data_IF_247314255268
#
_entry.id   IF_247314255268
#
_cell.length_a   1.000
_cell.length_b   1.000
_cell.length_c   1.000
_cell.angle_alpha   90.00
_cell.angle_beta   90.00
_cell.angle_gamma   90.00
#
_symmetry.space_group_name_H-M   'P 1'
#
loop_
_entity.id
_entity.type
_entity.pdbx_description
1 polymer ?
#
# COMPACT_ATOMS: atom_id res chain seq x y z
N UNK A 1 8.53 26.43 8.29
CA UNK A 1 8.06 25.87 7.36
C UNK A 1 8.24 26.44 6.12
N UNK A 2 9.08 26.03 5.00
CA UNK A 2 9.35 27.26 3.92
C UNK A 2 8.76 26.41 2.84
N UNK A 3 8.32 25.12 2.98
CA UNK A 3 6.87 24.39 1.86
C UNK A 3 5.98 23.54 2.12
N UNK A 4 5.00 23.46 2.34
CA UNK A 4 3.74 22.36 2.96
C UNK A 4 2.78 21.75 1.47
N UNK A 5 2.40 20.65 2.16
CA UNK A 5 1.29 20.32 1.09
C UNK A 5 0.51 18.56 1.90
N UNK A 6 -0.41 18.72 0.85
CA UNK A 6 -1.08 17.24 1.33
C UNK A 6 -1.76 16.32 -0.02
N UNK A 7 -1.64 15.02 0.40
CA UNK A 7 -2.46 13.75 -0.82
C UNK A 7 -3.40 13.52 0.25
N UNK A 8 -4.73 13.33 -0.79
CA UNK A 8 -5.51 12.44 -0.20
C UNK A 8 -5.20 10.95 -0.47
N UNK A 9 -5.65 9.69 0.50
CA UNK A 9 -5.68 8.68 -0.30
C UNK A 9 -6.97 8.38 -0.71
N UNK A 10 -7.31 7.60 -1.88
CA UNK A 10 -8.58 6.82 -2.29
C UNK A 10 -9.20 6.64 -1.02
N UNK A 11 -10.49 6.53 -0.82
CA UNK A 11 -11.75 6.17 0.14
C UNK A 11 -11.32 4.87 1.09
N UNK A 12 -11.56 5.10 1.95
CA UNK A 12 -10.96 3.88 3.55
C UNK A 12 -12.25 3.28 2.96
N UNK A 13 -12.63 2.29 3.63
CA UNK A 13 -13.42 1.54 4.62
C UNK A 13 -14.42 1.69 5.79
N UNK A 14 -15.72 0.58 6.05
CA UNK A 14 -15.95 1.60 7.36
C UNK A 14 -15.87 3.07 7.68
N UNK A 15 -15.67 3.32 8.99
CA UNK A 15 -15.58 3.99 9.38
C UNK A 15 -14.82 4.99 9.04
N UNK A 16 -13.82 4.81 8.43
CA UNK A 16 -12.65 5.35 7.92
C UNK A 16 -13.13 5.97 6.28
N UNK A 17 -14.38 5.56 5.55
CA UNK A 17 -15.05 5.69 4.58
C UNK A 17 -15.51 6.99 4.46
N UNK A 18 -15.98 7.79 5.70
CA UNK A 18 -15.81 8.88 6.07
C UNK A 18 -15.13 10.08 6.34
N UNK A 19 -13.60 9.48 6.13
CA UNK A 19 -12.90 10.33 6.85
C UNK A 19 -11.63 11.07 5.46
N UNK A 20 -11.42 11.96 5.58
CA UNK A 20 -10.59 12.57 4.12
C UNK A 20 -8.63 12.29 5.36
N UNK A 21 -8.84 10.73 4.93
CA UNK A 21 -7.44 10.03 5.17
C UNK A 21 -6.15 11.04 4.17
N UNK A 22 -5.13 10.44 3.55
CA UNK A 22 -3.62 10.96 3.46
C UNK A 22 -2.68 11.42 3.89
N UNK A 23 -1.78 12.37 3.30
CA UNK A 23 -0.48 12.58 3.76
C UNK A 23 -0.11 13.71 3.78
N UNK A 24 0.39 14.42 4.99
CA UNK A 24 0.58 16.38 4.89
C UNK A 24 1.81 15.65 5.09
N UNK A 25 2.45 17.27 4.40
CA UNK A 25 4.32 17.26 4.43
C UNK A 25 4.38 18.77 4.96
N UNK A 26 5.76 19.08 5.38
CA UNK A 26 6.12 19.82 5.40
C UNK A 26 7.80 19.95 5.36
N UNK A 27 8.59 21.12 4.49
CA UNK A 27 9.71 20.97 4.17
C UNK A 27 9.99 22.04 5.36
N UNK A 28 11.01 21.80 6.72
CA UNK A 28 11.95 22.46 7.64
C UNK A 28 13.23 22.78 6.96
N UNK A 29 13.35 24.09 7.55
CA UNK A 29 14.99 24.46 7.57
C UNK A 29 15.27 23.76 9.23
N UNK A 30 16.44 23.50 9.15
CA UNK A 30 16.71 23.21 10.49
C UNK A 30 18.51 23.71 10.36
N UNK A 31 18.45 24.54 11.15
CA UNK A 31 20.08 25.49 10.90
C UNK A 31 20.76 25.38 9.18
N UNK A 32 21.32 25.11 8.65
CA UNK A 32 21.39 25.12 7.28
C UNK A 32 21.04 24.21 6.61
N UNK A 33 20.56 22.69 7.07
CA UNK A 33 20.28 22.05 6.52
C UNK A 33 18.51 21.90 6.01
N UNK A 34 18.36 21.14 5.05
CA UNK A 34 16.61 21.11 4.69
C UNK A 34 16.56 19.44 4.95
N UNK A 35 14.88 19.53 5.55
CA UNK A 35 14.57 18.23 6.13
C UNK A 35 12.90 18.11 5.45
N UNK A 36 12.73 17.08 5.04
CA UNK A 36 10.92 17.06 4.66
C UNK A 36 10.15 15.66 5.80
N UNK A 37 9.26 16.73 5.86
CA UNK A 37 8.74 15.70 7.48
C UNK A 37 7.02 15.47 6.88
N UNK A 38 6.95 13.93 6.71
CA UNK A 38 5.66 13.04 6.28
C UNK A 38 4.83 12.83 7.30
N UNK A 39 3.58 13.06 7.47
CA UNK A 39 2.31 12.73 8.31
C UNK A 39 1.31 11.79 7.68
N UNK A 40 1.38 10.52 8.30
CA UNK A 40 -0.14 10.06 8.00
C UNK A 40 -0.61 9.35 8.20
N UNK A 41 -2.09 8.59 8.88
CA UNK A 41 -2.81 8.05 9.14
C UNK A 41 -3.25 6.83 8.41
N UNK A 42 -2.97 5.79 8.34
CA UNK A 42 -3.56 4.80 7.27
C UNK A 42 -4.87 4.27 8.06
N UNK A 43 -5.42 2.90 6.95
CA UNK A 43 -6.85 2.42 7.01
C UNK A 43 -6.54 1.78 8.57
N UNK A 44 -7.42 1.87 9.73
CA UNK A 44 -7.59 1.35 10.91
C UNK A 44 -8.11 -0.69 10.48
N UNK A 45 -7.59 -0.76 11.76
CA UNK A 45 -8.32 -2.68 11.94
C UNK A 45 -10.04 -2.53 12.52
N UNK A 46 -11.20 -2.43 12.05
CA UNK A 46 -12.48 -2.71 12.50
C UNK A 46 -12.64 -4.25 13.64
N UNK A 47 -13.52 -4.43 14.07
CA UNK A 47 -13.85 -5.42 14.90
C UNK A 47 -14.61 -6.29 14.12
N UNK A 48 -15.37 -5.94 13.27
CA UNK A 48 -16.51 -6.53 12.15
C UNK A 48 -15.62 -7.06 10.88
N UNK A 49 -14.47 -8.21 10.61
CA UNK A 49 -14.48 -9.21 9.85
C UNK A 49 -13.48 -8.83 8.66
N UNK A 50 -12.87 -7.72 8.86
CA UNK A 50 -12.45 -6.95 7.27
C UNK A 50 -10.51 -7.55 7.50
N UNK A 51 -9.72 -8.02 8.70
CA UNK A 51 -8.78 -8.38 8.58
C UNK A 51 -7.49 -7.69 7.24
N UNK A 52 -8.04 -8.83 5.99
CA UNK A 52 -6.87 -9.07 4.81
C UNK A 52 -7.52 -7.66 4.06
N UNK A 53 -8.72 -7.35 4.10
CA UNK A 53 -9.12 -6.15 3.58
C UNK A 53 -8.35 -5.02 3.99
N UNK A 54 -8.52 -4.64 5.38
CA UNK A 54 -7.30 -3.52 5.84
C UNK A 54 -6.02 -3.54 5.60
N UNK A 55 -5.22 -4.70 5.64
CA UNK A 55 -3.98 -4.85 5.02
C UNK A 55 -3.95 -4.53 3.50
N UNK A 56 -4.88 -5.13 2.62
CA UNK A 56 -4.19 -4.43 1.43
C UNK A 56 -4.69 -3.28 1.43
N UNK A 57 -5.80 -2.71 1.86
CA UNK A 57 -5.51 -0.93 1.97
C UNK A 57 -4.38 0.14 2.07
N UNK A 58 -4.50 -0.65 3.40
CA UNK A 58 -3.00 -0.54 4.11
C UNK A 58 -1.65 -0.22 3.16
N UNK A 59 -1.56 -1.03 2.31
CA UNK A 59 -0.50 -1.43 1.46
C UNK A 59 -0.35 -0.62 -0.02
N UNK A 60 -2.11 -0.53 -0.30
CA UNK A 60 -1.92 0.23 -0.73
C UNK A 60 -1.55 1.48 -0.77
N UNK A 61 -2.48 2.13 0.57
CA UNK A 61 -1.99 3.32 1.02
C UNK A 61 -0.63 3.85 1.12
N UNK A 62 0.33 2.78 1.16
CA UNK A 62 1.67 2.65 1.48
C UNK A 62 2.66 3.06 0.52
N UNK A 63 1.84 2.10 -1.03
CA UNK A 63 2.36 2.68 -2.25
C UNK A 63 2.50 3.86 -2.46
N UNK A 64 1.22 4.54 -2.17
CA UNK A 64 0.87 5.76 -2.92
C UNK A 64 1.71 6.48 -1.81
N UNK A 65 1.96 6.73 -0.43
CA UNK A 65 2.96 7.43 0.20
C UNK A 65 3.96 6.79 -0.45
N UNK A 66 5.18 6.35 -0.57
CA UNK A 66 6.01 5.68 -0.90
C UNK A 66 6.58 6.91 -2.30
N UNK A 67 5.42 6.82 -3.33
CA UNK A 67 5.38 8.00 -4.23
C UNK A 67 5.21 9.11 -4.51
N UNK A 68 4.46 9.54 -3.38
CA UNK A 68 4.32 10.88 -2.98
C UNK A 68 5.39 11.28 -2.31
N UNK A 69 6.40 10.92 -1.45
CA UNK A 69 7.38 11.12 -0.93
C UNK A 69 8.18 11.09 -2.14
N UNK A 70 8.66 10.45 -3.16
CA UNK A 70 9.53 10.29 -4.33
C UNK A 70 9.33 11.86 -5.26
N UNK A 71 8.06 12.13 -5.70
CA UNK A 71 7.36 13.19 -6.06
C UNK A 71 7.92 14.62 -5.66
N UNK A 72 7.67 14.32 -4.38
CA UNK A 72 7.67 15.89 -3.13
C UNK A 72 8.94 16.14 -3.14
N UNK A 73 9.73 14.85 -2.50
CA UNK A 73 11.50 15.27 -2.53
C UNK A 73 12.23 15.33 -3.53
N UNK A 74 11.41 14.48 -5.04
CA UNK A 74 12.38 14.85 -6.45
C UNK A 74 13.71 14.20 -6.42
N UNK A 75 14.15 13.03 -5.73
CA UNK A 75 14.91 12.64 -5.25
C UNK A 75 16.41 13.48 -5.25
N UNK A 76 15.87 14.27 -4.86
CA UNK A 76 16.83 15.83 -4.25
C UNK A 76 18.21 15.04 -3.30
N UNK A 77 18.54 13.41 -2.74
CA UNK A 77 18.94 13.25 -1.47
C UNK A 77 18.89 13.94 -0.65
N UNK A 78 17.64 14.45 0.03
CA UNK A 78 17.64 15.17 0.88
C UNK A 78 16.87 14.34 2.01
N UNK A 79 17.47 14.46 3.39
CA UNK A 79 16.65 13.36 4.22
C UNK A 79 15.35 13.99 4.42
N UNK A 80 14.83 12.96 4.88
CA UNK A 80 13.14 12.63 4.72
C UNK A 80 12.70 11.94 6.66
N UNK A 81 11.68 12.51 7.00
CA UNK A 81 11.37 11.87 8.41
C UNK A 81 9.71 11.21 7.89
N UNK A 82 9.32 10.39 8.39
CA UNK A 82 8.01 9.80 8.07
C UNK A 82 7.83 9.51 9.31
N UNK A 83 6.43 10.00 9.75
CA UNK A 83 6.20 9.41 11.15
C UNK A 83 4.43 9.36 10.83
N UNK A 84 3.33 9.06 12.31
CA UNK A 84 2.23 9.10 12.14
C UNK A 84 1.59 7.91 12.94
N UNK A 85 0.01 7.38 12.37
CA UNK A 85 -0.34 6.06 12.70
C UNK A 85 -0.32 5.25 11.65
N UNK A 86 0.45 4.65 11.51
CA UNK A 86 0.03 3.39 10.65
C UNK A 86 -0.89 2.10 10.59
N UNK A 87 -1.61 2.03 11.85
CA UNK A 87 -2.24 0.76 12.43
C UNK A 87 -1.69 -0.60 12.40
N UNK A 88 -0.53 -0.58 11.97
CA UNK A 88 0.34 -2.10 12.17
C UNK A 88 1.13 -2.24 12.99
N UNK A 89 0.81 -3.14 13.63
CA UNK A 89 1.39 -3.83 14.94
C UNK A 89 2.87 -4.46 14.33
N UNK A 90 4.12 -3.43 14.70
CA UNK A 90 5.46 -4.31 15.03
C UNK A 90 5.50 -5.64 15.57
N UNK A 91 5.09 -5.94 16.48
CA UNK A 91 5.10 -6.91 17.20
C UNK A 91 4.39 -8.19 16.29
N UNK A 92 4.53 -9.65 15.92
CA UNK A 92 3.97 -10.77 15.92
C UNK A 92 3.83 -11.07 16.84
N UNK A 93 2.37 -11.83 17.09
CA UNK A 93 2.10 -12.23 18.44
C UNK A 93 2.18 -13.63 17.97
N UNK A 94 3.37 -14.19 18.60
CA UNK A 94 3.74 -15.70 18.73
C UNK A 94 3.56 -15.97 19.83
N UNK A 95 2.46 -16.63 20.67
CA UNK A 95 2.79 -17.31 21.68
C UNK A 95 3.05 -18.97 21.60
N UNK A 96 4.76 -19.10 21.87
CA UNK A 96 5.54 -20.13 21.66
C UNK A 96 5.04 -21.28 23.44
N UNK A 97 3.63 -21.52 23.66
CA UNK A 97 3.69 -21.95 24.92
C UNK A 97 4.65 -23.94 24.51
N UNK A 98 5.36 -23.51 25.31
CA UNK A 98 6.27 -24.70 25.72
C UNK A 98 5.17 -26.20 25.69
N UNK A 99 5.01 -27.34 26.05
CA UNK A 99 4.66 -28.83 25.92
C UNK A 99 3.98 -28.50 27.36
N UNK A 100 4.98 -27.88 28.33
CA UNK A 100 4.52 -27.32 29.94
C UNK A 100 3.33 -26.42 30.72
N UNK A 101 2.78 -25.31 29.01
CA UNK A 101 2.06 -24.32 29.11
C UNK A 101 3.22 -22.76 29.62
N UNK A 102 4.36 -22.82 29.64
CA UNK A 102 5.19 -21.60 30.00
C UNK A 102 5.43 -20.97 28.85
N UNK A 103 5.24 -19.61 28.69
CA UNK A 103 5.78 -18.35 27.52
C UNK A 103 7.01 -18.37 27.75
N UNK A 104 8.18 -19.64 27.00
CA UNK A 104 9.45 -19.89 27.55
C UNK A 104 9.44 -18.65 25.89
N UNK A 105 10.41 -18.01 26.16
CA UNK A 105 10.72 -16.71 25.26
C UNK A 105 9.71 -16.11 24.21
N UNK A 106 9.65 -14.27 24.20
CA UNK A 106 8.89 -13.55 23.80
C UNK A 106 9.76 -13.48 22.48
N UNK A 107 10.28 -14.45 22.09
CA UNK A 107 10.85 -13.69 20.47
C UNK A 107 10.37 -12.85 19.79
N UNK A 108 10.39 -11.33 20.44
CA UNK A 108 9.97 -10.43 19.78
C UNK A 108 10.21 -10.55 17.94
N UNK A 109 9.40 -11.08 17.26
CA UNK A 109 9.76 -11.29 15.95
C UNK A 109 9.01 -10.78 15.67
N UNK A 110 8.80 -9.38 14.48
CA UNK A 110 8.65 -8.57 13.69
C UNK A 110 7.29 -9.10 12.91
N UNK A 111 5.92 -8.25 13.26
CA UNK A 111 4.80 -8.93 12.53
C UNK A 111 4.71 -9.22 10.88
N UNK A 112 4.35 -9.75 10.01
CA UNK A 112 4.61 -10.03 8.77
C UNK A 112 3.90 -8.62 8.05
N UNK A 113 3.03 -7.85 8.38
CA UNK A 113 2.79 -7.13 7.62
C UNK A 113 3.73 -5.57 8.26
N UNK A 114 4.49 -5.21 9.64
CA UNK A 114 5.25 -4.53 9.65
C UNK A 114 6.25 -4.60 8.51
N UNK A 115 6.78 -6.27 8.25
CA UNK A 115 7.88 -6.55 7.66
C UNK A 115 7.42 -5.70 5.87
N UNK A 116 6.24 -6.21 5.73
CA UNK A 116 5.59 -6.05 3.93
C UNK A 116 5.75 -4.47 3.92
N UNK A 117 5.24 -3.71 4.94
CA UNK A 117 5.53 -2.29 5.05
C UNK A 117 7.33 -1.70 4.76
N UNK A 118 7.95 -1.85 5.62
CA UNK A 118 9.47 -1.68 5.53
C UNK A 118 10.17 -2.30 4.40
N UNK A 119 9.70 -3.41 3.50
CA UNK A 119 9.85 -3.38 2.02
C UNK A 119 9.21 -2.31 1.71
N UNK A 120 7.82 -1.78 1.39
CA UNK A 120 7.84 -0.57 0.46
C UNK A 120 8.26 0.21 0.52
N UNK A 121 8.55 0.88 2.09
CA UNK A 121 9.18 1.87 1.91
C UNK A 121 11.03 1.94 1.76
N UNK A 122 11.15 1.10 2.15
CA UNK A 122 12.76 0.64 1.28
C UNK A 122 12.76 0.62 -0.29
N UNK A 123 11.69 0.44 -0.86
CA UNK A 123 12.04 0.49 -2.23
C UNK A 123 11.72 -1.21 -3.03
N UNK A 124 11.39 -2.05 -1.85
CA UNK A 124 11.48 -3.72 -2.05
C UNK A 124 10.02 -3.61 -2.53
N UNK A 125 9.93 -4.41 -3.85
CA UNK A 125 8.75 -5.07 -4.62
C UNK A 125 7.88 -3.33 -5.41
N UNK A 126 8.39 -2.88 -5.93
CA UNK A 126 8.52 -2.94 -7.30
C UNK A 126 7.15 -4.27 -7.82
N UNK A 127 6.34 -4.03 -8.28
CA UNK A 127 5.34 -4.68 -8.92
C UNK A 127 6.71 -5.98 -10.07
N UNK A 128 6.82 -6.84 -10.26
CA UNK A 128 7.18 -7.30 -11.31
C UNK A 128 6.48 -7.38 -12.79
N UNK A 129 6.43 -5.81 -13.61
CA UNK A 129 6.35 -6.17 -14.85
C UNK A 129 7.11 -6.54 -15.54
N UNK A 130 7.01 -7.69 -16.27
CA UNK A 130 8.05 -8.54 -16.86
C UNK A 130 8.99 -7.28 -18.26
N UNK A 131 10.21 -7.88 -18.72
CA UNK A 131 10.74 -7.69 -19.27
C UNK A 131 11.69 -6.59 -19.92
N UNK A 132 13.15 -6.89 -20.34
CA UNK A 132 14.57 -5.99 -20.39
C UNK A 132 15.37 -6.59 -19.84
N UNK A 133 15.99 -7.78 -20.78
CA UNK A 133 16.58 -7.42 -22.13
C UNK A 133 18.08 -7.20 -22.42
N UNK A 134 18.99 -8.49 -22.31
CA UNK A 134 19.97 -7.85 -22.88
C UNK A 134 20.17 -8.01 -24.53
N UNK A 135 21.00 -7.03 -24.58
CA UNK A 135 21.65 -6.77 -26.02
C UNK A 135 21.07 -6.92 -27.13
N UNK A 136 22.08 -5.62 -28.08
CA UNK A 136 22.71 -4.93 -28.59
C UNK A 136 22.01 -5.55 -30.18
N UNK A 137 22.54 -4.48 -31.24
CA UNK A 137 22.45 -5.18 -32.48
C UNK A 137 22.01 -4.04 -33.97
N UNK A 138 22.15 -3.39 -34.50
CA UNK A 138 21.52 -2.79 -35.14
C UNK A 138 20.68 -3.08 -36.39
N UNK A 139 20.21 -2.56 -37.57
CA UNK A 139 19.15 -2.75 -38.84
C UNK A 139 18.63 -1.72 -39.35
N UNK A 140 18.74 -1.40 -40.28
CA UNK A 140 18.22 -0.87 -41.06
C UNK A 140 17.09 -1.02 -41.62
N UNK A 141 16.02 -0.88 -42.25
CA UNK A 141 14.92 -1.36 -42.72
C UNK A 141 13.88 -1.05 -43.26
N UNK A 142 13.48 -0.32 -44.18
CA UNK A 142 11.82 0.35 -44.51
C UNK A 142 10.69 -0.37 -44.88
N UNK A 143 9.63 -0.45 -44.55
CA UNK A 143 8.44 -0.98 -45.30
C UNK A 143 7.16 0.02 -44.88
N UNK A 144 6.20 0.54 -45.62
CA UNK A 144 5.30 0.80 -45.83
C UNK A 144 3.91 -0.28 -45.67
N UNK A 145 3.01 -0.07 -45.03
CA UNK A 145 1.68 -1.44 -45.07
C UNK A 145 1.01 -0.57 -44.60
N UNK A 146 -0.32 0.42 -45.56
CA UNK A 146 -1.44 0.08 -45.07
C UNK A 146 -2.01 -1.28 -44.57
N UNK A 147 -3.14 -1.23 -43.35
CA UNK A 147 -4.04 -2.29 -42.92
C UNK A 147 -5.09 -1.59 -42.29
N UNK A 148 -6.30 -0.86 -42.89
CA UNK A 148 -7.49 -0.63 -41.99
C UNK A 148 -8.38 -1.82 -42.17
N UNK A 149 -8.91 -2.20 -40.46
CA UNK A 149 -9.28 -3.60 -39.93
C UNK A 149 -11.05 -3.03 -38.93
N UNK A 150 -12.15 -2.56 -39.74
CA UNK A 150 -13.72 -2.45 -39.10
C UNK A 150 -13.83 -3.54 -38.19
N UNK A 151 -14.48 -2.91 -36.96
CA UNK A 151 -15.67 -4.17 -36.26
C UNK A 151 -15.36 -3.96 -34.98
N UNK A 152 -15.97 -3.59 -33.80
CA UNK A 152 -17.66 -3.83 -33.89
C UNK A 152 -17.66 -5.25 -32.92
N UNK A 153 -17.97 -4.90 -32.33
CA UNK A 153 -19.66 -5.40 -31.64
C UNK A 153 -19.63 -5.16 -30.04
N UNK A 154 -20.84 -4.37 -29.88
CA UNK A 154 -21.48 -4.61 -28.07
C UNK A 154 -22.05 -5.75 -28.04
N UNK A 155 -21.41 -5.86 -26.49
CA UNK A 155 -21.84 -7.00 -25.42
C UNK A 155 -22.52 -6.64 -24.37
N UNK A 156 -23.40 -6.34 -24.22
CA UNK A 156 -24.31 -6.00 -23.13
C UNK A 156 -24.64 -7.16 -22.18
N UNK A 157 -23.99 -7.68 -21.29
CA UNK A 157 -24.69 -8.92 -20.20
C UNK A 157 -24.81 -8.60 -18.96
N UNK A 158 -26.63 -8.15 -19.10
CA UNK A 158 -27.00 -8.16 -17.60
C UNK A 158 -27.47 -9.36 -16.89
N UNK A 159 -26.55 -10.05 -16.15
CA UNK A 159 -26.72 -10.96 -14.93
C UNK A 159 -27.04 -10.71 -13.76
N UNK A 160 -28.69 -10.80 -13.59
CA UNK A 160 -28.67 -10.60 -11.83
C UNK A 160 -28.90 -11.85 -11.21
N UNK A 161 -28.39 -11.96 -10.53
CA UNK A 161 -28.13 -13.74 -9.80
C UNK A 161 -28.71 -13.42 -7.87
N UNK A 162 -29.52 -12.87 -7.65
CA UNK A 162 -30.42 -12.72 -6.36
C UNK A 162 -30.43 -14.47 -6.08
N UNK A 163 -28.99 -14.19 -4.89
CA UNK A 163 -29.05 -15.51 -4.41
C UNK A 163 -29.28 -15.46 -2.92
N UNK A 164 -30.43 -14.89 -2.56
CA UNK A 164 -31.15 -15.43 -0.43
C UNK A 164 -30.67 -16.66 -0.29
N UNK A 165 -29.92 -16.75 0.93
CA UNK A 165 -29.31 -17.47 1.59
C UNK A 165 -29.56 -17.31 2.92
N UNK A 166 -30.44 -17.18 3.72
CA UNK A 166 -30.93 -17.22 5.23
C UNK A 166 -29.91 -18.65 5.58
N UNK A 167 -29.45 -18.48 6.76
CA UNK A 167 -28.68 -19.80 7.33
C UNK A 167 -27.76 -19.61 8.83
N UNK A 168 -28.81 -19.26 9.75
CA UNK A 168 -28.97 -19.47 10.95
C UNK A 168 -27.41 -19.87 11.65
N UNK A 169 -26.50 -19.77 12.97
CA UNK A 169 -26.02 -20.18 13.23
C UNK A 169 -24.98 -19.90 14.18
N UNK A 170 -25.26 -19.42 15.44
CA UNK A 170 -24.31 -19.30 16.91
C UNK A 170 -23.09 -18.87 16.87
N UNK A 171 -22.44 -17.91 17.16
CA UNK A 171 -22.84 -17.95 18.87
C UNK A 171 -21.83 -19.22 19.23
N UNK A 172 -21.03 -19.00 19.59
CA UNK A 172 -20.10 -19.62 21.31
C UNK A 172 -18.25 -19.47 20.54
N UNK A 173 -17.83 -18.63 21.51
CA UNK A 173 -16.54 -18.57 21.98
C UNK A 173 -15.23 -17.84 21.30
#
# INVERSE_FOLDING_TARGET
VSESGAHKYPRGVHLDSGAAKGIIYAKLQVGSRQIFVFNTHLQASHSHGGGSSYTRLRTQQLKRLRDYISEVTSHSGRAWLLAGDFNIDAIGDVAVADSFGYLCDVLLQESAEYKHMMSILNGGEGIGGGGGGSGGGGGDGNSEGDGDDDGGSAGDGDGDGDGDGDGNGDRLC
#
